data_IF_341511380607
#
_entry.id   IF_341511380607
#
_cell.length_a   1.000
_cell.length_b   1.000
_cell.length_c   1.000
_cell.angle_alpha   90.00
_cell.angle_beta   90.00
_cell.angle_gamma   90.00
#
_symmetry.space_group_name_H-M   'P 1'
#
loop_
_entity.id
_entity.type
_entity.pdbx_description
1 polymer ?
#
# COMPACT_ATOMS: atom_id res chain seq x y z
N UNK A 1 5.84 -13.19 16.88
CA UNK A 1 7.08 -11.59 17.07
C UNK A 1 8.07 -11.65 15.91
N UNK A 2 7.95 -10.83 15.19
CA UNK A 2 9.29 -10.42 14.26
C UNK A 2 9.67 -9.40 14.39
N UNK A 3 11.17 -9.22 15.38
CA UNK A 3 11.72 -8.61 15.60
C UNK A 3 13.40 -8.57 14.89
N UNK A 4 14.17 -7.69 14.23
CA UNK A 4 15.19 -7.86 13.76
C UNK A 4 16.37 -8.40 14.55
N UNK A 5 16.40 -7.52 15.87
CA UNK A 5 17.53 -8.33 17.03
C UNK A 5 17.58 -9.87 16.87
N UNK A 6 16.64 -10.30 17.17
CA UNK A 6 16.22 -11.91 17.53
C UNK A 6 16.79 -12.94 16.33
N UNK A 7 16.00 -12.33 15.29
CA UNK A 7 16.08 -12.79 14.17
C UNK A 7 17.93 -13.39 13.72
N UNK A 8 18.51 -11.88 13.48
CA UNK A 8 19.80 -11.96 13.83
C UNK A 8 20.91 -12.93 14.50
N UNK A 9 19.87 -13.12 15.52
CA UNK A 9 20.74 -13.62 16.89
C UNK A 9 20.78 -15.44 16.29
N UNK A 10 19.25 -15.71 15.88
CA UNK A 10 19.26 -16.93 15.46
C UNK A 10 19.68 -17.51 13.82
N UNK A 11 19.78 -16.40 13.60
CA UNK A 11 20.88 -16.48 11.90
C UNK A 11 22.35 -16.83 12.12
N UNK A 12 22.85 -16.67 12.93
CA UNK A 12 24.25 -16.86 13.68
C UNK A 12 24.15 -17.85 14.87
N UNK A 13 23.59 -17.86 15.88
CA UNK A 13 23.32 -18.84 16.79
C UNK A 13 23.10 -20.41 16.54
N UNK A 14 21.92 -20.78 15.40
CA UNK A 14 21.90 -22.23 14.87
C UNK A 14 22.57 -22.52 14.39
N UNK A 15 23.48 -21.99 13.41
CA UNK A 15 24.66 -22.63 12.78
C UNK A 15 26.05 -22.91 13.77
N UNK A 16 26.21 -21.82 14.77
CA UNK A 16 27.12 -21.97 15.84
C UNK A 16 27.00 -23.31 16.76
N UNK A 17 25.34 -23.18 17.15
CA UNK A 17 24.59 -24.85 18.26
C UNK A 17 25.24 -26.05 16.99
N UNK A 18 25.13 -25.47 15.83
CA UNK A 18 24.97 -26.72 15.14
C UNK A 18 26.43 -27.78 15.33
N UNK A 19 27.77 -26.43 14.50
CA UNK A 19 29.18 -26.84 15.05
C UNK A 19 29.67 -27.78 16.20
N UNK A 20 29.14 -26.84 17.20
CA UNK A 20 29.60 -27.09 18.45
C UNK A 20 28.57 -28.65 18.94
N UNK A 21 27.28 -28.82 18.38
CA UNK A 21 26.66 -30.32 18.53
C UNK A 21 27.41 -30.95 18.37
N UNK A 22 27.76 -30.44 16.74
CA UNK A 22 28.69 -31.88 15.53
C UNK A 22 30.35 -32.39 16.37
N UNK A 23 30.91 -31.24 16.69
CA UNK A 23 31.99 -30.78 17.67
C UNK A 23 32.07 -32.19 19.38
N UNK A 24 30.71 -32.23 20.08
CA UNK A 24 30.69 -32.63 20.92
C UNK A 24 30.01 -33.87 20.89
N UNK A 25 29.64 -34.28 19.53
CA UNK A 25 28.95 -35.88 19.02
C UNK A 25 30.44 -36.47 18.64
N UNK A 26 31.39 -36.25 17.98
CA UNK A 26 32.50 -36.30 17.35
C UNK A 26 33.78 -36.76 18.78
N UNK A 27 33.93 -35.68 19.62
CA UNK A 27 34.88 -35.81 20.45
C UNK A 27 34.43 -37.12 21.16
N UNK A 28 33.33 -36.86 21.93
CA UNK A 28 32.34 -37.85 22.32
C UNK A 28 32.76 -39.43 22.07
N UNK A 29 32.52 -39.39 20.34
CA UNK A 29 32.54 -40.61 20.00
C UNK A 29 34.13 -41.10 20.01
N UNK A 30 34.85 -40.17 19.78
CA UNK A 30 36.53 -40.36 20.12
C UNK A 30 36.73 -41.12 21.28
N UNK A 31 36.26 -40.39 22.31
CA UNK A 31 37.00 -40.62 23.31
C UNK A 31 36.07 -41.93 24.21
N UNK A 32 34.99 -42.05 24.48
CA UNK A 32 34.13 -43.27 24.56
C UNK A 32 34.43 -44.27 23.55
N UNK A 33 35.50 -44.38 22.66
CA UNK A 33 35.60 -45.57 22.11
C UNK A 33 36.44 -46.82 22.49
N UNK A 34 36.21 -48.23 22.56
CA UNK A 34 36.73 -49.22 23.13
C UNK A 34 37.68 -49.34 22.59
N UNK A 35 38.82 -49.88 23.11
CA UNK A 35 39.88 -50.24 22.70
C UNK A 35 40.00 -52.12 22.38
N UNK A 36 39.84 -52.17 20.63
CA UNK A 36 39.98 -54.03 20.88
C UNK A 36 38.38 -54.07 19.82
N UNK A 37 38.04 -52.85 19.50
CA UNK A 37 36.75 -53.39 18.27
C UNK A 37 37.06 -53.60 17.18
N UNK A 38 36.39 -54.62 15.95
CA UNK A 38 36.67 -54.88 15.31
C UNK A 38 36.74 -53.66 14.02
N UNK A 39 37.00 -53.78 12.60
CA UNK A 39 36.97 -52.93 11.49
C UNK A 39 35.30 -52.54 11.22
N UNK A 40 34.69 -53.69 11.49
CA UNK A 40 33.13 -53.66 10.82
C UNK A 40 32.44 -52.32 11.81
N UNK A 41 33.47 -52.80 13.27
CA UNK A 41 32.43 -52.53 14.02
C UNK A 41 33.02 -50.59 14.06
N UNK A 42 33.76 -50.25 13.51
CA UNK A 42 34.26 -49.17 13.84
C UNK A 42 33.50 -48.22 12.56
N UNK A 43 33.95 -49.36 11.29
CA UNK A 43 32.60 -48.66 10.32
C UNK A 43 31.41 -47.86 10.79
N UNK A 44 30.68 -49.14 11.41
CA UNK A 44 29.21 -48.87 11.17
C UNK A 44 29.18 -47.74 12.39
N UNK A 45 30.27 -47.59 13.41
CA UNK A 45 29.98 -46.55 14.78
C UNK A 45 29.87 -45.31 13.55
N UNK A 46 30.84 -44.95 13.37
CA UNK A 46 31.44 -43.82 12.72
C UNK A 46 30.45 -43.31 11.37
N UNK A 47 29.86 -44.41 10.84
CA UNK A 47 28.87 -44.12 9.95
C UNK A 47 27.83 -43.73 10.64
N UNK A 48 27.18 -44.40 12.19
CA UNK A 48 25.98 -44.03 12.57
C UNK A 48 26.21 -42.42 13.44
N UNK A 49 27.36 -42.10 13.08
CA UNK A 49 27.75 -41.08 14.26
C UNK A 49 27.47 -39.84 13.24
N UNK A 50 27.79 -40.10 11.73
CA UNK A 50 27.93 -39.13 10.72
C UNK A 50 26.24 -38.92 10.25
N UNK A 51 25.87 -39.96 10.37
CA UNK A 51 24.37 -39.85 10.25
C UNK A 51 23.83 -39.17 11.13
N UNK A 52 23.94 -39.12 12.45
CA UNK A 52 23.12 -38.04 13.38
C UNK A 52 23.77 -36.98 13.51
N UNK A 53 25.09 -36.71 13.18
CA UNK A 53 25.43 -35.21 12.65
C UNK A 53 25.02 -34.53 11.91
N UNK A 54 24.34 -35.33 10.53
CA UNK A 54 24.10 -34.63 9.44
C UNK A 54 22.19 -34.07 9.82
N UNK A 55 21.87 -35.08 10.48
CA UNK A 55 20.02 -35.07 10.56
C UNK A 55 20.01 -34.05 11.67
N UNK A 56 21.24 -33.78 12.39
CA UNK A 56 20.81 -32.65 13.84
C UNK A 56 21.50 -31.19 12.82
N UNK A 57 22.67 -31.43 12.52
CA UNK A 57 22.82 -30.58 12.24
C UNK A 57 22.16 -29.44 10.99
N UNK A 58 22.02 -30.22 9.96
CA UNK A 58 20.89 -30.22 8.83
C UNK A 58 19.57 -29.23 8.60
N UNK A 59 19.02 -29.28 10.07
CA UNK A 59 17.88 -28.47 10.58
C UNK A 59 17.91 -27.19 10.97
N UNK A 60 19.14 -27.22 11.87
CA UNK A 60 19.80 -26.28 12.47
C UNK A 60 20.30 -24.94 11.17
N UNK A 61 20.99 -25.73 10.40
CA UNK A 61 22.00 -25.08 9.43
C UNK A 61 20.80 -24.27 8.47
N UNK A 62 19.43 -25.03 7.93
CA UNK A 62 18.73 -24.67 6.79
C UNK A 62 18.01 -23.46 8.06
N UNK A 63 17.41 -23.52 9.13
CA UNK A 63 16.89 -22.69 10.20
C UNK A 63 17.71 -21.17 10.29
N UNK A 64 18.56 -21.34 10.13
CA UNK A 64 20.07 -20.37 10.45
C UNK A 64 20.07 -20.07 9.27
N UNK A 65 19.72 -20.29 8.23
CA UNK A 65 20.17 -19.56 6.53
C UNK A 65 18.85 -18.88 6.55
N UNK A 66 17.21 -19.06 7.06
CA UNK A 66 15.89 -18.95 6.42
C UNK A 66 16.05 -17.66 7.63
N UNK A 67 16.36 -17.86 8.53
CA UNK A 67 16.40 -16.39 10.01
C UNK A 67 17.40 -15.33 9.61
N UNK A 68 18.53 -15.87 8.37
CA UNK A 68 19.26 -14.77 8.15
C UNK A 68 18.51 -14.17 6.40
N UNK A 69 18.18 -14.90 5.66
CA UNK A 69 17.25 -14.49 4.46
C UNK A 69 16.38 -13.75 4.90
N UNK A 70 15.60 -13.89 5.89
CA UNK A 70 14.73 -13.37 6.69
C UNK A 70 15.39 -11.74 6.89
N UNK A 71 16.05 -11.88 8.30
CA UNK A 71 16.79 -10.31 8.71
C UNK A 71 16.92 -9.69 7.40
N UNK A 72 17.65 -9.96 6.72
CA UNK A 72 18.36 -9.20 5.34
C UNK A 72 17.15 -8.66 4.51
N UNK A 73 16.05 -9.89 3.97
CA UNK A 73 14.91 -8.66 3.58
C UNK A 73 14.31 -7.50 4.23
N UNK A 74 14.18 -7.81 5.74
CA UNK A 74 14.06 -6.96 6.24
C UNK A 74 14.21 -5.21 6.52
N UNK A 75 15.57 -5.54 6.28
CA UNK A 75 16.35 -4.69 6.67
C UNK A 75 16.53 -3.75 4.92
N UNK A 76 15.85 -4.66 4.01
CA UNK A 76 15.87 -3.68 2.58
C UNK A 76 14.97 -3.09 2.06
N UNK A 77 13.27 -3.64 2.87
CA UNK A 77 12.10 -2.98 2.87
C UNK A 77 12.05 -2.31 3.63
N UNK A 78 12.32 -2.27 5.18
CA UNK A 78 11.89 -1.50 6.40
C UNK A 78 13.55 -0.79 6.51
N UNK A 79 13.48 0.18 6.59
CA UNK A 79 14.60 0.98 6.85
C UNK A 79 14.93 1.87 7.31
N UNK A 80 15.60 1.97 8.22
CA UNK A 80 16.69 2.98 9.33
C UNK A 80 16.66 4.29 8.71
N UNK A 81 16.89 4.35 7.58
CA UNK A 81 17.08 5.58 6.68
C UNK A 81 16.39 6.89 7.17
N UNK A 82 16.87 7.92 7.13
CA UNK A 82 16.10 9.48 7.78
C UNK A 82 15.01 9.71 6.35
N UNK A 83 13.61 9.85 6.94
CA UNK A 83 12.58 10.78 6.36
C UNK A 83 12.28 11.51 7.37
N UNK A 84 12.49 13.15 7.09
CA UNK A 84 11.76 14.34 7.37
C UNK A 84 10.21 14.67 7.92
N UNK A 85 9.67 13.79 7.06
CA UNK A 85 7.70 14.05 7.37
C UNK A 85 7.49 12.30 7.95
N UNK A 86 8.12 11.51 8.88
CA UNK A 86 7.99 10.36 9.38
C UNK A 86 7.38 10.90 10.96
N UNK A 87 6.61 10.16 11.25
CA UNK A 87 6.11 10.55 12.52
C UNK A 87 7.02 9.86 13.21
N UNK A 88 7.59 10.79 15.01
CA UNK A 88 8.47 10.56 15.72
C UNK A 88 7.33 9.17 16.74
N UNK A 89 7.39 8.29 16.66
CA UNK A 89 7.15 7.03 17.38
C UNK A 89 7.75 6.04 17.85
N UNK A 90 7.96 5.69 19.58
CA UNK A 90 8.76 5.10 20.00
C UNK A 90 7.80 3.15 20.52
N UNK A 91 8.46 2.85 19.05
CA UNK A 91 8.58 1.17 18.97
C UNK A 91 9.39 0.11 19.98
N UNK A 92 9.60 0.62 20.73
CA UNK A 92 10.06 0.20 21.93
C UNK A 92 8.57 -0.08 22.85
N UNK A 93 7.53 0.48 22.64
CA UNK A 93 6.26 -0.06 23.48
C UNK A 93 5.41 -1.29 22.61
N UNK A 94 4.55 -1.39 23.03
CA UNK A 94 3.90 -2.39 23.04
C UNK A 94 2.97 -2.42 21.35
N UNK A 95 2.72 -3.18 20.77
CA UNK A 95 1.90 -2.95 19.66
C UNK A 95 0.45 -1.85 20.05
N UNK A 96 -0.23 -2.47 20.91
CA UNK A 96 -1.49 -2.15 21.64
C UNK A 96 -1.72 -0.61 21.53
N UNK A 97 0.08 -0.03 22.40
CA UNK A 97 0.11 1.60 22.57
C UNK A 97 0.47 2.46 21.53
N UNK A 98 1.05 1.70 20.72
CA UNK A 98 1.43 2.09 19.16
C UNK A 98 0.13 3.08 18.69
N UNK A 99 -0.37 2.05 18.63
CA UNK A 99 -1.47 2.18 17.92
C UNK A 99 -2.42 3.74 19.06
N UNK A 100 -2.87 2.88 19.88
CA UNK A 100 -3.71 3.55 21.12
C UNK A 100 -3.31 5.14 20.74
N UNK A 101 -2.13 6.01 20.53
CA UNK A 101 -1.64 7.05 20.32
C UNK A 101 -1.91 7.42 18.71
N UNK A 102 -2.39 6.44 17.90
CA UNK A 102 -2.19 7.24 16.48
C UNK A 102 -3.93 6.42 16.16
N UNK A 103 -5.22 7.16 16.06
CA UNK A 103 -6.06 6.37 15.99
C UNK A 103 -6.62 6.08 14.27
N UNK A 104 -5.55 6.55 13.89
CA UNK A 104 -5.38 6.44 12.15
C UNK A 104 -3.96 6.75 11.98
N UNK A 105 -3.56 5.78 10.76
CA UNK A 105 -2.28 5.55 9.71
C UNK A 105 -2.48 5.89 8.52
N UNK A 106 -1.84 7.33 7.98
CA UNK A 106 -2.23 7.43 6.39
C UNK A 106 -0.86 6.75 6.15
N UNK A 107 -1.18 5.68 4.67
CA UNK A 107 0.09 5.60 4.27
C UNK A 107 0.26 5.53 2.68
N UNK A 108 0.65 6.71 2.17
CA UNK A 108 0.56 7.12 0.54
C UNK A 108 1.45 5.79 -0.07
N UNK A 109 0.44 5.38 -0.99
CA UNK A 109 0.80 4.32 -2.03
C UNK A 109 1.54 4.86 -3.71
N UNK A 110 2.97 4.22 -3.92
CA UNK A 110 2.96 5.02 -5.03
C UNK A 110 3.71 4.15 -6.03
N UNK A 111 2.57 4.01 -6.91
CA UNK A 111 2.90 3.44 -8.71
C UNK A 111 4.19 4.30 -9.40
N UNK A 112 5.34 3.35 -9.38
CA UNK A 112 6.36 4.22 -10.18
C UNK A 112 6.45 3.43 -11.39
N UNK A 113 6.12 4.52 -12.57
CA UNK A 113 6.75 4.12 -13.83
C UNK A 113 8.11 3.87 -14.16
N UNK A 114 9.28 2.67 -13.48
CA UNK A 114 10.57 2.27 -13.62
C UNK A 114 10.08 0.88 -13.38
N UNK A 115 11.36 0.26 -14.37
CA UNK A 115 11.92 -0.98 -14.22
C UNK A 115 13.04 -1.15 -14.37
N UNK A 116 13.84 -2.15 -14.34
CA UNK A 116 15.60 -2.64 -14.80
C UNK A 116 15.79 -2.04 -16.42
N UNK A 117 15.54 -2.55 -17.20
CA UNK A 117 15.42 -1.79 -18.82
C UNK A 117 15.21 -0.64 -18.13
N UNK A 118 14.33 0.27 -17.87
CA UNK A 118 14.00 1.85 -18.26
C UNK A 118 14.77 2.42 -17.60
N UNK A 119 15.48 2.55 -15.95
CA UNK A 119 16.49 2.93 -15.25
C UNK A 119 16.08 4.44 -15.09
N UNK A 120 14.86 4.89 -14.99
CA UNK A 120 14.57 6.14 -14.84
C UNK A 120 15.04 6.94 -13.58
N UNK A 121 14.74 5.82 -12.81
CA UNK A 121 14.91 6.69 -11.07
C UNK A 121 16.62 6.90 -10.98
N UNK A 122 17.49 6.40 -12.20
CA UNK A 122 18.58 6.41 -12.02
C UNK A 122 19.06 7.56 -12.78
N UNK A 123 18.23 8.25 -13.74
CA UNK A 123 18.16 9.28 -14.83
C UNK A 123 17.37 10.25 -14.21
N UNK A 124 16.50 10.32 -13.04
CA UNK A 124 16.29 11.64 -12.16
C UNK A 124 14.81 12.19 -13.18
N UNK A 125 14.57 10.63 -14.14
CA UNK A 125 13.40 11.17 -15.06
C UNK A 125 12.04 10.11 -14.35
N UNK A 126 12.06 9.80 -13.14
CA UNK A 126 10.90 8.69 -12.63
C UNK A 126 9.04 9.43 -12.32
N UNK A 127 8.40 8.75 -13.01
CA UNK A 127 7.15 9.41 -13.02
C UNK A 127 6.25 8.37 -11.60
N UNK A 128 5.60 9.08 -10.99
CA UNK A 128 4.49 7.95 -9.90
C UNK A 128 3.38 8.74 -10.64
N UNK A 129 3.12 7.38 -11.25
CA UNK A 129 1.93 7.61 -12.13
C UNK A 129 0.84 6.55 -11.47
N UNK A 130 0.56 6.27 -9.81
CA UNK A 130 -0.34 5.83 -9.05
C UNK A 130 0.07 6.86 -8.19
N UNK A 131 -0.99 7.57 -7.54
CA UNK A 131 -1.01 7.93 -6.03
C UNK A 131 -1.96 7.74 -5.15
N UNK A 132 -2.22 7.06 -4.06
CA UNK A 132 -3.31 6.66 -3.39
C UNK A 132 -2.27 6.71 -1.75
N UNK A 133 -3.84 7.59 -1.15
CA UNK A 133 -3.38 7.84 0.39
C UNK A 133 -4.18 6.66 1.12
N UNK A 134 -4.23 5.55 1.47
CA UNK A 134 -4.74 4.66 2.33
C UNK A 134 -4.54 5.12 4.24
N UNK A 135 -6.30 5.48 4.33
CA UNK A 135 -6.60 6.06 5.85
C UNK A 135 -6.98 5.21 6.46
N UNK A 136 -6.60 4.51 7.40
CA UNK A 136 -6.48 3.07 7.91
C UNK A 136 -6.43 3.35 9.58
N UNK A 137 -8.07 3.00 9.63
CA UNK A 137 -8.57 3.17 11.65
C UNK A 137 -7.73 2.28 12.11
N UNK A 138 -6.87 2.35 12.87
CA UNK A 138 -6.14 1.66 13.60
C UNK A 138 -6.49 0.42 14.94
N UNK A 139 -8.06 0.91 15.46
CA UNK A 139 -8.55 0.30 16.37
C UNK A 139 -9.25 -0.98 15.59
N UNK A 140 -9.71 -0.80 14.21
CA UNK A 140 -10.87 -1.98 13.68
C UNK A 140 -10.61 -2.20 12.09
N UNK A 141 -9.01 -1.22 11.61
CA UNK A 141 -9.06 -1.73 10.07
C UNK A 141 -10.18 -0.85 9.29
N UNK A 142 -11.05 -0.23 9.47
CA UNK A 142 -11.78 0.67 8.66
C UNK A 142 -10.71 1.21 7.72
N UNK A 143 -11.10 1.02 6.47
CA UNK A 143 -10.09 1.96 5.64
C UNK A 143 -10.36 2.81 4.20
N UNK A 144 -10.03 4.24 4.20
CA UNK A 144 -10.52 4.96 3.02
C UNK A 144 -9.55 5.16 2.28
N UNK A 145 -9.54 4.98 1.14
CA UNK A 145 -8.52 5.12 -0.24
C UNK A 145 -8.29 6.40 -0.59
N UNK A 146 -7.74 7.24 -0.84
CA UNK A 146 -7.93 8.43 -1.63
C UNK A 146 -7.47 8.32 -2.50
N UNK A 147 -7.67 8.42 -3.89
CA UNK A 147 -6.61 8.33 -5.16
C UNK A 147 -6.72 9.88 -5.90
N UNK A 148 -5.24 10.42 -6.00
CA UNK A 148 -5.43 11.66 -7.19
C UNK A 148 -5.06 11.03 -8.42
N UNK A 149 -5.78 12.05 -9.42
CA UNK A 149 -5.01 11.48 -10.59
C UNK A 149 -3.48 12.19 -10.49
N UNK A 150 -2.92 11.37 -11.56
CA UNK A 150 -1.35 11.69 -11.37
C UNK A 150 -1.48 13.08 -12.21
N UNK A 151 -2.22 13.87 -12.99
CA UNK A 151 -2.46 14.91 -13.56
C UNK A 151 -2.92 16.05 -12.74
N UNK A 152 -2.91 16.05 -11.27
CA UNK A 152 -3.23 16.90 -10.69
C UNK A 152 -1.97 18.11 -10.70
N UNK A 153 -2.85 19.31 -11.11
CA UNK A 153 -1.95 20.38 -10.96
C UNK A 153 -1.57 21.17 -9.15
N UNK A 154 -1.05 22.29 -9.53
CA UNK A 154 -1.10 23.08 -8.27
C UNK A 154 -0.70 22.71 -6.84
N UNK A 155 -0.46 21.33 -6.61
CA UNK A 155 -0.79 20.70 -5.47
C UNK A 155 0.10 20.87 -4.20
N UNK A 156 -0.75 21.55 -3.16
CA UNK A 156 -0.14 22.75 -2.41
C UNK A 156 0.68 21.95 -1.38
N UNK A 157 1.74 22.69 -0.92
CA UNK A 157 2.43 22.07 0.25
C UNK A 157 2.32 22.97 1.31
N UNK A 158 2.26 22.54 2.55
CA UNK A 158 2.12 23.05 3.74
C UNK A 158 2.71 24.43 3.92
N UNK A 159 2.48 25.25 5.00
CA UNK A 159 2.51 26.34 4.93
C UNK A 159 4.21 26.87 5.66
N UNK A 160 4.56 25.34 6.27
CA UNK A 160 5.57 25.64 7.42
C UNK A 160 6.99 24.52 6.67
N UNK A 161 6.60 24.23 4.93
CA UNK A 161 7.12 23.46 4.46
C UNK A 161 8.39 23.98 4.14
N UNK A 162 9.56 24.01 3.38
CA UNK A 162 10.28 24.77 2.64
C UNK A 162 10.35 25.35 1.46
N UNK A 163 9.21 24.32 0.79
CA UNK A 163 8.73 24.20 -0.54
C UNK A 163 7.43 24.86 -0.72
N UNK A 164 6.92 25.39 0.10
CA UNK A 164 6.37 26.27 -0.06
C UNK A 164 6.45 27.84 -0.07
N UNK A 165 7.60 28.00 0.07
CA UNK A 165 8.33 29.25 -0.51
C UNK A 165 8.86 29.48 -2.06
N UNK A 166 9.00 28.22 -2.38
CA UNK A 166 9.37 28.05 -3.29
C UNK A 166 8.53 27.90 -4.65
N UNK A 167 6.69 27.34 -3.74
CA UNK A 167 5.69 27.00 -4.73
C UNK A 167 4.29 27.39 -4.03
N UNK A 168 4.66 28.90 -3.70
CA UNK A 168 3.32 29.49 -2.60
C UNK A 168 1.96 29.39 -3.79
N UNK A 169 1.71 29.38 -4.52
CA UNK A 169 0.49 28.63 -5.58
C UNK A 169 0.94 27.17 -5.48
N UNK A 170 0.75 26.36 -4.90
CA UNK A 170 1.00 25.04 -5.15
C UNK A 170 2.44 24.69 -6.15
N UNK A 171 2.30 23.00 -5.85
CA UNK A 171 3.46 23.10 -7.59
C UNK A 171 3.21 23.07 -8.39
N UNK A 172 3.29 24.50 -9.28
CA UNK A 172 3.16 25.04 -10.44
C UNK A 172 4.34 25.97 -10.99
N UNK A 173 4.41 25.66 -12.18
CA UNK A 173 5.38 26.70 -13.05
C UNK A 173 5.23 28.33 -12.87
N UNK A 174 6.23 28.54 -13.67
CA UNK A 174 6.06 30.48 -13.66
C UNK A 174 5.20 30.74 -15.04
N UNK A 175 4.16 31.34 -15.32
CA UNK A 175 2.95 31.27 -16.51
C UNK A 175 2.11 29.62 -16.95
N UNK A 176 1.98 28.83 -15.95
CA UNK A 176 1.44 27.70 -15.94
C UNK A 176 -0.05 28.00 -15.54
N UNK A 177 -0.55 27.00 -16.74
CA UNK A 177 -2.15 27.13 -16.46
C UNK A 177 -2.91 25.74 -15.70
N UNK A 178 -1.84 24.90 -15.70
CA UNK A 178 -2.06 23.80 -14.41
C UNK A 178 -2.04 22.74 -15.69
N UNK A 179 -2.03 22.83 -17.01
CA UNK A 179 -1.73 22.03 -18.04
C UNK A 179 -0.33 21.50 -18.52
N UNK A 180 0.88 21.82 -17.96
CA UNK A 180 2.38 21.53 -17.85
C UNK A 180 2.53 20.34 -17.20
N UNK A 181 2.90 19.04 -18.02
CA UNK A 181 2.82 17.78 -17.60
C UNK A 181 4.21 17.75 -16.15
N UNK A 182 5.19 18.95 -16.53
CA UNK A 182 6.50 18.80 -15.34
C UNK A 182 5.88 19.23 -14.55
N UNK A 183 5.07 19.73 -14.20
CA UNK A 183 4.14 20.50 -12.43
C UNK A 183 2.94 20.11 -12.42
N UNK A 184 2.66 18.46 -12.87
CA UNK A 184 1.69 17.67 -12.54
C UNK A 184 2.81 16.53 -11.28
N UNK A 185 1.03 16.39 -10.86
CA UNK A 185 1.57 15.60 -9.40
C UNK A 185 2.81 14.18 -9.43
N UNK A 186 2.40 13.64 -10.36
CA UNK A 186 3.61 12.31 -10.89
C UNK A 186 4.86 12.86 -10.51
N UNK A 187 5.37 14.67 -11.01
CA UNK A 187 6.65 14.56 -11.39
C UNK A 187 7.07 15.42 -9.99
N UNK A 188 6.75 15.61 -8.53
CA UNK A 188 7.01 15.89 -8.01
C UNK A 188 8.19 15.56 -7.14
N UNK A 189 8.46 13.92 -6.91
CA UNK A 189 9.14 12.69 -6.78
C UNK A 189 10.48 13.45 -7.86
N UNK A 190 10.34 13.57 -9.01
CA UNK A 190 11.24 13.78 -9.70
C UNK A 190 12.24 15.04 -9.70
N UNK A 191 11.04 16.25 -9.75
CA UNK A 191 11.57 17.38 -9.58
C UNK A 191 12.69 17.55 -8.14
N UNK A 192 11.63 17.45 -7.01
CA UNK A 192 12.13 17.80 -5.69
C UNK A 192 13.40 16.68 -5.90
N UNK A 193 13.49 15.79 -5.98
CA UNK A 193 14.83 14.70 -5.82
C UNK A 193 16.10 15.28 -6.73
N UNK A 194 15.89 15.82 -7.53
CA UNK A 194 16.31 16.69 -8.68
C UNK A 194 17.08 18.03 -8.34
N UNK A 195 16.41 18.67 -8.26
CA UNK A 195 16.08 20.33 -8.24
C UNK A 195 16.20 20.91 -6.59
N UNK A 196 15.59 20.04 -5.82
CA UNK A 196 15.40 21.36 -4.50
C UNK A 196 15.57 19.48 -3.02
N UNK A 197 16.76 19.06 -3.32
CA UNK A 197 16.87 18.16 -2.48
C UNK A 197 17.24 18.89 -0.87
N UNK A 198 18.03 19.99 -1.65
CA UNK A 198 18.50 21.07 -0.54
C UNK A 198 17.20 21.55 0.31
N UNK A 199 16.45 21.78 -0.23
CA UNK A 199 15.27 22.06 1.03
C UNK A 199 14.53 21.21 1.82
N UNK A 200 15.01 20.17 1.41
CA UNK A 200 14.02 18.88 2.29
C UNK A 200 14.86 18.46 3.45
N UNK A 201 16.07 19.03 4.33
CA UNK A 201 16.78 18.92 5.36
C UNK A 201 17.62 18.04 5.29
N UNK A 202 17.54 17.04 6.42
CA UNK A 202 18.25 15.87 7.08
C UNK A 202 17.37 14.49 6.10
N UNK A 203 17.10 14.36 5.10
CA UNK A 203 16.00 13.06 4.21
C UNK A 203 17.24 12.27 3.50
N UNK A 204 16.89 10.78 3.40
CA UNK A 204 17.34 10.23 2.63
C UNK A 204 16.29 10.05 1.37
N UNK A 205 15.06 10.00 1.60
CA UNK A 205 13.86 10.27 0.66
C UNK A 205 12.91 12.11 0.41
N UNK A 206 14.41 12.83 -0.44
CA UNK A 206 13.70 13.88 -0.44
C UNK A 206 12.23 14.06 -1.45
N UNK A 207 12.46 13.18 -2.70
CA UNK A 207 11.12 13.02 -3.58
C UNK A 207 9.90 12.33 -2.93
N UNK A 208 10.03 11.64 -2.00
CA UNK A 208 8.92 11.27 -1.29
C UNK A 208 8.54 11.64 -0.40
N UNK A 209 8.99 12.49 0.54
CA UNK A 209 8.88 13.14 1.96
C UNK A 209 8.14 14.50 1.36
N UNK A 210 8.73 15.17 -0.41
CA UNK A 210 7.66 16.65 -0.67
C UNK A 210 6.11 15.52 -1.26
N UNK A 211 5.91 14.30 -1.63
CA UNK A 211 4.86 13.48 -1.90
C UNK A 211 4.20 13.28 -1.11
N UNK A 212 4.46 13.27 -0.02
CA UNK A 212 3.80 13.34 1.29
C UNK A 212 3.28 14.20 1.76
N UNK A 213 3.89 15.37 1.94
CA UNK A 213 3.31 16.80 2.45
C UNK A 213 2.48 16.96 1.35
N UNK A 214 2.63 17.14 -0.31
CA UNK A 214 1.65 17.48 -1.08
C UNK A 214 0.65 16.86 -1.17
N UNK A 215 0.63 15.26 -0.88
CA UNK A 215 -0.56 14.99 -0.65
C UNK A 215 -1.38 15.07 0.07
N UNK A 216 -0.48 14.84 1.82
CA UNK A 216 -0.88 15.72 2.67
C UNK A 216 -1.76 16.23 3.00
N UNK A 217 -1.97 17.53 2.41
CA UNK A 217 -1.88 19.39 2.15
C UNK A 217 -2.94 19.20 1.50
N UNK A 218 -2.94 18.35 0.27
CA UNK A 218 -4.25 18.63 -0.72
C UNK A 218 -5.63 17.67 -0.18
N UNK A 219 -5.18 16.49 0.76
CA UNK A 219 -6.51 15.62 1.40
C UNK A 219 -7.03 16.36 2.48
N UNK A 220 -6.10 17.41 2.99
CA UNK A 220 -6.24 17.74 4.73
C UNK A 220 -5.93 16.52 5.29
N UNK A 221 -4.58 15.87 5.33
CA UNK A 221 -4.41 14.65 6.04
C UNK A 221 -2.71 14.73 6.14
N UNK A 222 -2.26 14.49 7.46
CA UNK A 222 -0.71 13.95 7.19
C UNK A 222 -0.60 12.32 7.33
N UNK A 223 0.24 12.42 6.41
CA UNK A 223 0.64 11.20 5.78
C UNK A 223 1.77 10.98 6.24
N UNK A 224 2.14 9.74 6.59
CA UNK A 224 3.15 9.10 7.80
C UNK A 224 3.97 8.54 7.20
N UNK A 225 3.25 7.73 6.24
CA UNK A 225 4.58 6.56 5.69
C UNK A 225 4.07 6.54 3.74
N UNK A 226 5.20 6.45 3.49
CA UNK A 226 4.64 5.36 1.76
C UNK A 226 5.61 4.20 1.92
N UNK A 227 4.63 3.61 0.89
CA UNK A 227 5.67 2.63 0.07
C UNK A 227 4.98 2.75 -1.27
N UNK A 228 6.59 2.84 -2.13
CA UNK A 228 6.09 2.77 -3.56
C UNK A 228 6.76 1.54 -4.49
N UNK A 229 6.45 1.16 -4.97
CA UNK A 229 6.29 -0.23 -5.95
C UNK A 229 6.96 0.17 -7.30
N UNK A 230 7.66 -0.44 -7.97
CA UNK A 230 7.80 0.09 -9.22
C UNK A 230 7.36 -1.13 -9.98
N UNK A 231 6.78 -0.97 -11.70
CA UNK A 231 6.66 -1.93 -12.08
C UNK A 231 7.18 -3.80 -11.74
N UNK A 232 8.76 -3.71 -12.37
CA UNK A 232 9.20 -5.37 -11.81
C UNK A 232 8.52 -5.39 -10.66
N UNK A 233 8.65 -4.80 -9.40
CA UNK A 233 8.42 -5.25 -7.80
C UNK A 233 6.99 -5.54 -7.58
N UNK A 234 6.02 -4.74 -8.73
CA UNK A 234 4.11 -5.19 -8.46
C UNK A 234 4.05 -6.47 -9.16
N UNK A 235 4.80 -7.03 -10.32
CA UNK A 235 4.70 -8.29 -10.63
C UNK A 235 5.41 -9.32 -10.09
N UNK A 236 6.41 -9.08 -9.46
CA UNK A 236 7.22 -10.13 -8.14
C UNK A 236 6.54 -10.20 -7.57
N UNK A 237 5.98 -9.45 -6.40
CA UNK A 237 5.00 -9.63 -5.46
C UNK A 237 4.12 -10.56 -5.15
N UNK A 238 2.97 -10.37 -6.85
CA UNK A 238 2.05 -10.58 -7.03
C UNK A 238 2.61 -12.13 -7.25
N UNK A 239 3.40 -12.66 -7.85
CA UNK A 239 4.02 -14.38 -8.73
C UNK A 239 4.49 -14.46 -7.09
N UNK A 240 4.95 -14.46 -6.14
CA UNK A 240 5.83 -14.64 -4.91
C UNK A 240 4.00 -15.10 -4.49
N UNK A 241 2.98 -13.85 -4.08
CA UNK A 241 1.76 -14.05 -3.40
C UNK A 241 1.21 -15.37 -4.30
N UNK A 242 1.67 -16.36 -5.52
CA UNK A 242 0.89 -17.01 -6.14
C UNK A 242 -0.23 -16.62 -7.54
N UNK A 243 -0.08 -14.92 -7.30
CA UNK A 243 -0.93 -14.69 -8.24
C UNK A 243 -2.01 -13.97 -7.38
N UNK A 244 -2.80 -13.11 -8.16
CA UNK A 244 -4.29 -12.25 -7.55
C UNK A 244 -5.58 -12.56 -8.40
N UNK A 245 -6.68 -12.83 -7.93
CA UNK A 245 -8.23 -12.91 -8.05
C UNK A 245 -8.55 -11.96 -8.81
N UNK A 246 -8.99 -11.54 -9.64
CA UNK A 246 -9.91 -10.52 -9.82
C UNK A 246 -11.11 -10.11 -10.76
N UNK A 247 -12.19 -9.61 -10.61
CA UNK A 247 -13.21 -9.43 -11.78
C UNK A 247 -12.46 -8.86 -13.34
N UNK A 248 -12.58 -8.98 -14.55
CA UNK A 248 -12.23 -8.42 -15.41
C UNK A 248 -13.61 -7.92 -16.41
N UNK A 249 -13.98 -6.52 -16.22
CA UNK A 249 -15.47 -6.27 -16.41
C UNK A 249 -15.36 -5.85 -18.05
N UNK A 250 -14.47 -5.20 -18.23
CA UNK A 250 -13.57 -5.05 -20.24
C UNK A 250 -12.83 -5.75 -20.29
N UNK A 251 -12.49 -6.22 -21.80
CA UNK A 251 -11.53 -6.34 -22.40
C UNK A 251 -10.57 -5.47 -22.08
N UNK A 252 -8.80 -6.03 -21.84
CA UNK A 252 -7.93 -4.72 -21.67
C UNK A 252 -6.29 -5.51 -22.51
N UNK A 253 -6.19 -4.44 -23.27
CA UNK A 253 -4.77 -5.09 -24.44
C UNK A 253 -3.63 -5.48 -23.18
N UNK A 254 -2.93 -6.41 -23.33
CA UNK A 254 -1.67 -6.82 -22.85
C UNK A 254 -0.70 -6.02 -24.01
N UNK A 255 0.35 -5.18 -23.56
CA UNK A 255 1.30 -4.28 -24.06
C UNK A 255 0.79 -4.20 -25.53
N UNK A 256 1.17 -3.54 -26.35
CA UNK A 256 1.23 -2.89 -27.58
C UNK A 256 0.52 -1.59 -27.55
N UNK A 257 0.15 -0.42 -27.99
CA UNK A 257 -0.92 0.82 -28.67
C UNK A 257 -0.02 2.28 -28.09
N UNK A 258 1.08 2.13 -27.84
CA UNK A 258 1.29 3.70 -27.72
C UNK A 258 1.76 4.17 -28.47
N UNK A 259 2.50 3.53 -29.72
CA UNK A 259 3.00 3.46 -30.87
C UNK A 259 2.76 3.05 -31.96
N UNK A 260 1.35 2.28 -32.38
CA UNK A 260 0.47 1.36 -33.43
C UNK A 260 1.49 0.34 -33.49
N UNK A 261 1.86 -0.04 -32.03
CA UNK A 261 2.13 -1.80 -31.93
C UNK A 261 0.70 -2.34 -31.33
N UNK A 262 0.45 -3.57 -32.53
CA UNK A 262 -0.36 -4.41 -31.82
C UNK A 262 -0.36 -4.89 -30.20
N UNK A 263 -1.59 -5.11 -29.65
CA UNK A 263 -0.78 -6.36 -28.06
C UNK A 263 -0.99 -7.66 -28.46
N UNK A 264 0.19 -8.01 -27.48
CA UNK A 264 1.11 -9.60 -27.60
C UNK A 264 -0.58 -10.09 -27.24
N UNK A 265 -1.78 -9.73 -26.57
CA UNK A 265 -3.09 -10.45 -26.13
C UNK A 265 -3.84 -9.60 -25.56
N UNK A 266 -4.91 -10.12 -25.11
CA UNK A 266 -5.91 -9.53 -24.36
C UNK A 266 -6.27 -10.53 -22.85
N UNK A 267 -6.67 -9.66 -21.94
CA UNK A 267 -7.19 -9.90 -20.49
C UNK A 267 -8.59 -10.22 -21.14
N UNK A 268 -9.28 -11.16 -21.23
CA UNK A 268 -10.45 -11.41 -21.38
C UNK A 268 -11.68 -10.92 -20.39
N UNK A 269 -13.02 -10.61 -20.38
CA UNK A 269 -14.00 -10.34 -19.40
C UNK A 269 -14.50 -11.79 -19.02
N UNK A 270 -14.00 -11.66 -17.44
CA UNK A 270 -14.82 -12.69 -17.14
C UNK A 270 -14.72 -12.39 -15.11
N UNK A 271 -15.77 -13.50 -14.70
CA UNK A 271 -15.45 -12.78 -12.96
C UNK A 271 -14.57 -14.26 -12.90
N UNK A 272 -13.56 -13.59 -11.35
CA UNK A 272 -12.91 -14.51 -10.50
C UNK A 272 -11.44 -14.96 -11.41
N UNK A 273 -10.94 -13.95 -12.17
CA UNK A 273 -9.69 -14.38 -13.16
C UNK A 273 -8.44 -14.53 -12.33
N UNK A 274 -7.92 -15.60 -12.23
CA UNK A 274 -6.44 -15.47 -11.58
C UNK A 274 -5.67 -14.83 -12.43
N UNK A 275 -4.68 -13.74 -12.41
CA UNK A 275 -3.45 -13.36 -12.89
C UNK A 275 -2.13 -13.15 -11.99
N UNK A 276 -1.06 -14.16 -12.73
CA UNK A 276 0.17 -13.79 -12.37
C UNK A 276 0.52 -12.30 -12.15
N UNK A 277 1.77 -11.74 -11.94
CA UNK A 277 2.34 -10.92 -12.02
C UNK A 277 2.19 -10.03 -13.13
N UNK A 278 2.56 -10.68 -14.31
CA UNK A 278 2.84 -9.88 -15.79
C UNK A 278 1.66 -9.49 -16.04
N UNK A 279 -0.06 -10.22 -15.88
CA UNK A 279 -1.06 -10.15 -16.06
C UNK A 279 -1.89 -9.24 -15.27
N UNK A 280 -1.97 -8.89 -14.49
CA UNK A 280 -2.16 -8.49 -13.11
C UNK A 280 -1.36 -6.54 -13.08
N UNK A 281 -0.23 -6.46 -13.44
CA UNK A 281 0.48 -5.40 -14.38
C UNK A 281 -0.21 -4.83 -14.77
N UNK A 282 -0.59 -5.79 -16.26
CA UNK A 282 -1.37 -5.02 -17.23
C UNK A 282 -2.89 -4.76 -16.80
N UNK A 283 -3.40 -5.28 -16.39
CA UNK A 283 -4.87 -5.18 -15.53
C UNK A 283 -4.82 -3.56 -15.02
N UNK A 284 -3.89 -3.30 -14.27
CA UNK A 284 -3.37 -2.27 -13.34
C UNK A 284 -3.39 -1.32 -14.57
N UNK A 285 -2.39 -1.04 -15.22
CA UNK A 285 -2.20 -0.14 -15.96
C UNK A 285 -2.57 -0.10 -17.66
N UNK A 286 -3.34 -1.30 -18.18
CA UNK A 286 -3.85 -0.90 -19.44
C UNK A 286 -4.54 0.14 -19.81
N UNK A 287 -5.28 1.18 -20.68
CA UNK A 287 -5.69 2.13 -21.06
C UNK A 287 -6.63 2.30 -22.15
N UNK A 288 -6.23 1.33 -22.96
CA UNK A 288 -6.32 1.10 -24.33
C UNK A 288 -8.24 1.13 -23.95
N UNK A 289 -8.92 2.09 -24.73
CA UNK A 289 -10.72 2.04 -25.09
C UNK A 289 -11.08 2.35 -23.61
N UNK A 290 -10.40 2.78 -22.33
CA UNK A 290 -10.98 3.55 -21.33
C UNK A 290 -10.22 4.18 -20.67
N UNK A 291 -10.88 4.99 -19.67
CA UNK A 291 -10.12 6.50 -19.11
C UNK A 291 -9.02 6.07 -18.48
N UNK A 292 -8.48 7.12 -17.92
CA UNK A 292 -7.47 6.78 -16.63
C UNK A 292 -7.85 6.70 -15.35
N UNK A 293 -9.16 6.87 -15.09
CA UNK A 293 -10.25 6.66 -13.79
C UNK A 293 -10.71 5.69 -14.15
N UNK A 294 -10.83 4.47 -15.21
CA UNK A 294 -10.76 3.50 -15.52
C UNK A 294 -9.83 2.54 -14.66
N UNK A 295 -8.46 2.75 -14.97
CA UNK A 295 -7.24 2.47 -14.88
C UNK A 295 -7.00 2.63 -13.02
N UNK A 296 -7.65 3.62 -12.04
CA UNK A 296 -7.64 4.28 -11.33
C UNK A 296 -8.50 3.36 -10.26
N UNK A 297 -9.64 2.64 -11.05
CA UNK A 297 -10.42 1.73 -10.41
C UNK A 297 -10.05 0.38 -9.99
N UNK A 298 -9.56 -0.16 -11.13
CA UNK A 298 -8.75 -1.69 -11.32
C UNK A 298 -7.54 -1.24 -10.65
N UNK A 299 -6.88 -0.30 -10.51
CA UNK A 299 -5.79 -0.01 -9.18
C UNK A 299 -6.14 -0.48 -7.67
N UNK A 300 -7.38 0.12 -7.45
CA UNK A 300 -7.96 0.06 -6.33
C UNK A 300 -8.40 -1.17 -5.79
N UNK A 301 -8.90 -2.40 -7.24
CA UNK A 301 -9.55 -3.24 -7.20
C UNK A 301 -7.85 -4.31 -7.17
N UNK A 302 -7.31 -4.53 -7.89
CA UNK A 302 -5.67 -4.76 -7.66
C UNK A 302 -5.24 -4.94 -6.34
N UNK A 303 -5.37 -3.86 -5.45
CA UNK A 303 -4.75 -3.40 -4.38
C UNK A 303 -5.93 -4.51 -3.06
N UNK A 304 -6.79 -4.37 -3.34
CA UNK A 304 -7.85 -5.48 -2.07
C UNK A 304 -7.60 -6.83 -2.67
N UNK A 305 -7.43 -7.03 -3.65
CA UNK A 305 -7.03 -8.26 -3.92
C UNK A 305 -5.34 -8.79 -3.55
N UNK A 306 -4.78 -7.75 -3.66
CA UNK A 306 -3.34 -8.57 -2.69
C UNK A 306 -3.70 -8.29 -1.59
N UNK A 307 -4.46 -7.34 -0.41
CA UNK A 307 -4.61 -7.55 0.65
C UNK A 307 -5.22 -8.63 1.29
N UNK A 308 -6.33 -9.38 0.59
CA UNK A 308 -7.03 -10.36 0.66
C UNK A 308 -6.41 -11.60 0.69
N UNK A 309 -5.50 -11.69 -0.20
CA UNK A 309 -4.44 -12.92 -0.85
C UNK A 309 -3.35 -13.10 -0.08
N UNK A 310 -2.92 -11.72 0.79
CA UNK A 310 -1.85 -11.48 1.40
C UNK A 310 -2.37 -12.45 3.15
N UNK A 311 -2.49 -13.52 3.12
CA UNK A 311 -2.52 -14.21 4.46
C UNK A 311 -1.11 -14.14 5.21
N UNK A 312 -1.48 -14.67 6.59
CA UNK A 312 0.08 -14.69 7.10
C UNK A 312 0.71 -16.12 6.59
N UNK A 313 -0.20 -16.86 6.30
CA UNK A 313 -0.11 -17.90 6.20
C UNK A 313 0.41 -17.71 4.81
N UNK A 314 0.01 -17.33 4.36
CA UNK A 314 0.66 -17.14 2.14
C UNK A 314 2.12 -16.36 2.30
N UNK A 315 2.23 -15.70 3.30
CA UNK A 315 3.63 -14.64 3.12
C UNK A 315 4.04 -15.25 3.73
N UNK A 316 4.24 -16.82 5.05
CA UNK A 316 5.31 -17.01 5.65
C UNK A 316 5.74 -18.34 4.77
N UNK A 317 4.77 -19.04 4.17
CA UNK A 317 5.21 -19.81 3.03
C UNK A 317 5.50 -19.85 1.80
N UNK A 318 5.42 -18.16 1.27
CA UNK A 318 6.04 -17.76 0.02
C UNK A 318 7.01 -16.76 0.52
N UNK A 319 7.76 -16.66 1.89
CA UNK A 319 8.44 -15.77 1.85
C UNK A 319 10.15 -15.44 1.43
N UNK A 320 10.62 -16.01 1.03
CA UNK A 320 11.89 -16.46 0.74
C UNK A 320 11.41 -15.87 -0.88
N UNK A 321 10.27 -16.14 -1.98
CA UNK A 321 9.83 -15.41 -3.00
C UNK A 321 9.31 -13.93 -2.75
N UNK A 322 9.23 -13.64 -1.87
CA UNK A 322 8.57 -12.51 -1.34
C UNK A 322 9.69 -11.51 -1.22
N UNK A 323 10.79 -12.26 -0.51
CA UNK A 323 12.21 -11.92 -0.49
C UNK A 323 13.26 -11.37 -1.40
N UNK A 324 12.74 -12.30 -2.06
CA UNK A 324 14.09 -11.88 -3.45
C UNK A 324 13.27 -10.93 -4.52
N UNK A 325 12.12 -11.09 -4.26
CA UNK A 325 10.95 -9.65 -5.51
C UNK A 325 11.11 -8.38 -5.01
N UNK A 326 11.79 -8.70 -3.34
CA UNK A 326 11.58 -6.92 -2.83
C UNK A 326 12.97 -6.36 -2.85
N UNK A 327 14.27 -6.55 -3.53
CA UNK A 327 15.37 -6.38 -3.00
C UNK A 327 15.69 -4.82 -3.85
N UNK A 328 14.93 -4.17 -4.77
CA UNK A 328 14.98 -2.49 -5.25
C UNK A 328 13.64 -1.72 -5.82
N UNK A 329 12.74 -2.85 -5.55
CA UNK A 329 11.98 -2.84 -6.35
C UNK A 329 10.60 -1.96 -5.53
N UNK A 330 10.86 -2.51 -3.95
CA UNK A 330 10.03 -2.06 -3.12
C UNK A 330 10.65 -0.50 -2.42
N UNK A 331 10.38 0.46 -2.23
CA UNK A 331 11.22 1.56 -1.20
C UNK A 331 10.00 2.37 -0.47
N UNK A 332 10.41 2.09 0.87
CA UNK A 332 9.38 2.69 1.84
C UNK A 332 10.71 3.46 3.22
N UNK A 333 9.72 4.27 3.99
CA UNK A 333 10.01 4.78 5.16
C UNK A 333 9.36 4.06 6.06
N UNK A 334 8.85 3.63 6.59
CA UNK A 334 8.49 2.79 7.51
C UNK A 334 9.80 2.19 7.85
N UNK A 335 9.82 1.91 9.58
CA UNK A 335 11.41 1.97 10.15
C UNK A 335 10.79 0.18 10.52
N UNK A 336 11.68 -0.79 10.77
CA UNK A 336 11.73 -1.99 11.17
C UNK A 336 11.00 -2.36 12.31
N UNK A 337 11.19 -1.36 13.10
CA UNK A 337 10.88 -1.36 14.90
C UNK A 337 8.97 -1.43 14.24
N UNK A 338 8.59 -0.98 13.65
CA UNK A 338 6.93 -0.62 12.85
C UNK A 338 6.37 -2.19 12.57
N UNK A 339 7.14 -3.19 11.84
CA UNK A 339 6.34 -4.49 11.15
C UNK A 339 5.86 -4.78 12.18
N UNK A 340 5.94 -5.62 13.34
CA UNK A 340 4.96 -5.71 14.19
C UNK A 340 3.38 -5.31 14.38
N UNK A 341 3.78 -3.92 14.38
CA UNK A 341 2.41 -2.72 14.50
C UNK A 341 1.59 -3.34 12.75
N UNK A 342 2.53 -3.28 12.22
CA UNK A 342 1.77 -3.45 10.46
C UNK A 342 1.28 -4.59 10.19
N UNK A 343 2.19 -5.86 10.18
CA UNK A 343 1.45 -6.64 10.94
C UNK A 343 -0.08 -6.96 11.49
N UNK A 344 0.01 -6.75 12.59
CA UNK A 344 -0.97 -6.89 13.46
C UNK A 344 -2.09 -5.83 12.69
N UNK A 345 -2.06 -4.99 12.23
CA UNK A 345 -2.88 -3.96 11.62
C UNK A 345 -3.01 -4.45 10.40
N UNK A 346 -2.75 -5.23 9.38
CA UNK A 346 -3.12 -5.80 8.01
C UNK A 346 -3.76 -6.81 8.24
N UNK A 347 -3.66 -7.76 9.81
CA UNK A 347 -5.02 -8.59 10.55
C UNK A 347 -6.32 -7.76 10.43
N UNK A 348 -5.85 -7.12 10.94
CA UNK A 348 -7.18 -6.12 11.64
C UNK A 348 -8.02 -5.69 10.45
N UNK A 349 -7.49 -5.38 9.37
CA UNK A 349 -8.16 -5.06 7.94
C UNK A 349 -8.63 -5.86 7.74
N UNK A 350 -8.41 -7.14 7.81
CA UNK A 350 -8.91 -8.17 6.95
C UNK A 350 -10.54 -7.92 7.78
N UNK A 351 -11.47 -8.05 6.37
CA UNK A 351 -12.92 -7.90 6.90
C UNK A 351 -13.45 -6.71 7.55
N UNK A 352 -12.75 -5.65 6.73
CA UNK A 352 -12.87 -4.47 7.63
C UNK A 352 -13.67 -3.98 6.29
N UNK A 353 -14.11 -2.75 6.31
CA UNK A 353 -14.90 -2.00 5.53
C UNK A 353 -13.66 -1.21 4.26
N UNK A 354 -13.50 -1.28 3.00
CA UNK A 354 -12.63 -0.30 2.79
C UNK A 354 -13.51 0.34 1.37
N UNK A 355 -13.39 1.66 1.67
CA UNK A 355 -13.98 2.77 1.05
C UNK A 355 -12.80 3.36 -0.08
N UNK A 356 -13.15 3.74 -1.25
CA UNK A 356 -12.45 4.86 -2.52
C UNK A 356 -13.50 5.90 -2.44
N UNK A 357 -12.39 6.86 -2.74
CA UNK A 357 -12.63 7.63 -3.09
C UNK A 357 -11.75 8.43 -4.16
N UNK A 358 -12.11 8.54 -5.59
CA UNK A 358 -11.35 8.79 -6.88
C UNK A 358 -11.58 10.20 -7.33
N UNK A 359 -10.40 11.17 -6.92
CA UNK A 359 -10.97 12.23 -7.67
C UNK A 359 -11.01 12.20 -9.44
N UNK A 360 -11.84 12.63 -10.17
CA UNK A 360 -12.39 12.38 -11.22
C UNK A 360 -12.57 14.14 -12.02
N UNK A 361 -11.47 13.97 -13.07
CA UNK A 361 -12.46 15.73 -13.34
C UNK A 361 -13.26 15.65 -13.97
N UNK A 362 -14.11 16.54 -14.09
CA UNK A 362 -15.31 17.04 -13.76
C UNK A 362 -16.29 16.41 -13.21
N UNK A 363 -15.70 15.50 -12.21
CA UNK A 363 -17.11 15.24 -11.12
C UNK A 363 -16.89 15.87 -9.81
N UNK A 364 -18.16 16.09 -9.13
CA UNK A 364 -17.89 16.36 -7.37
C UNK A 364 -16.78 18.12 -7.31
N UNK A 365 -17.02 18.41 -8.22
CA UNK A 365 -16.64 19.56 -8.61
C UNK A 365 -14.93 19.92 -8.75
N UNK A 366 -14.14 18.53 -8.95
CA UNK A 366 -12.87 18.60 -9.29
C UNK A 366 -12.60 18.53 -10.46
N UNK A 367 -11.47 19.27 -10.69
CA UNK A 367 -10.73 19.72 -11.86
C UNK A 367 -9.11 19.88 -11.86
N UNK A 368 -8.73 18.50 -12.71
CA UNK A 368 -7.24 18.76 -12.41
C UNK A 368 -5.95 19.80 -12.58
N UNK A 369 -6.87 20.26 -13.91
CA UNK A 369 -6.14 21.84 -13.17
C UNK A 369 -5.77 23.54 -12.37
N UNK A 370 -6.92 22.76 -12.29
CA UNK A 370 -7.50 24.25 -11.33
C UNK A 370 -8.38 23.34 -9.70
N UNK A 371 -7.88 21.90 -9.24
CA UNK A 371 -8.23 21.71 -8.25
C UNK A 371 -8.71 22.74 -7.13
N UNK A 372 -10.02 22.55 -6.70
CA UNK A 372 -10.55 23.12 -5.36
C UNK A 372 -9.88 22.26 -3.83
N UNK A 373 -9.19 22.83 -3.64
CA UNK A 373 -8.77 21.54 -1.96
C UNK A 373 -9.38 21.77 -1.11
N UNK A 374 -9.93 22.68 -0.89
CA UNK A 374 -11.03 22.93 0.13
C UNK A 374 -12.17 22.10 -0.02
N UNK A 375 -12.77 21.85 -0.96
CA UNK A 375 -13.25 20.84 -1.50
C UNK A 375 -12.96 19.56 -1.59
N UNK A 376 -11.68 19.08 -1.71
CA UNK A 376 -11.13 17.65 -2.18
C UNK A 376 -11.10 17.58 0.10
N UNK A 377 -10.69 18.56 0.48
CA UNK A 377 -10.66 18.25 2.23
C UNK A 377 -11.83 17.86 2.58
N UNK A 378 -12.93 18.83 2.41
CA UNK A 378 -14.00 18.35 2.78
C UNK A 378 -14.66 16.77 2.16
N UNK A 379 -14.71 16.60 0.97
CA UNK A 379 -14.61 15.25 0.39
C UNK A 379 -14.16 13.77 1.73
N UNK A 380 -12.95 13.97 1.65
CA UNK A 380 -11.86 13.32 2.35
C UNK A 380 -12.69 13.38 4.15
N UNK A 381 -12.97 14.75 4.62
CA UNK A 381 -13.41 14.34 5.96
C UNK A 381 -14.57 13.84 5.98
N UNK A 382 -15.46 13.70 4.64
CA UNK A 382 -16.59 13.40 5.00
C UNK A 382 -16.68 11.62 4.70
N UNK A 383 -16.18 11.53 4.01
CA UNK A 383 -15.34 9.83 3.80
C UNK A 383 -14.98 9.11 4.92
N UNK A 384 -14.05 9.58 5.66
CA UNK A 384 -13.43 9.17 6.86
C UNK A 384 -14.61 9.34 7.98
N UNK A 385 -15.71 10.70 8.04
CA UNK A 385 -16.63 10.52 9.00
C UNK A 385 -17.94 9.66 9.12
N UNK A 386 -18.26 9.36 7.48
CA UNK A 386 -19.17 8.29 7.16
C UNK A 386 -18.96 6.98 7.32
N UNK A 387 -18.06 6.23 7.34
CA UNK A 387 -16.95 5.24 7.94
C UNK A 387 -17.97 4.66 9.04
N UNK A 388 -17.83 5.85 10.28
CA UNK A 388 -18.26 5.91 11.67
C UNK A 388 -19.31 5.30 11.43
N UNK A 389 -20.02 6.56 10.84
CA UNK A 389 -21.86 6.68 10.68
C UNK A 389 -22.61 4.88 10.61
N UNK A 390 -22.01 4.41 9.08
CA UNK A 390 -22.33 3.16 8.76
C UNK A 390 -22.10 2.05 9.58
N UNK A 391 -21.41 2.05 10.70
CA UNK A 391 -21.80 1.20 11.74
C UNK A 391 -23.16 0.94 12.80
N UNK A 392 -23.10 2.59 12.91
CA UNK A 392 -24.25 3.02 13.92
C UNK A 392 -26.00 3.11 13.52
N UNK A 393 -26.01 2.19 12.07
CA UNK A 393 -26.90 2.40 11.37
C UNK A 393 -27.56 0.75 11.58
N UNK A 394 -26.49 0.19 11.47
CA UNK A 394 -27.09 -1.72 11.62
C UNK A 394 -27.07 -1.93 13.24
N UNK A 395 -27.39 -1.52 14.25
CA UNK A 395 -27.46 -1.67 15.53
C UNK A 395 -29.54 -1.54 16.06
N UNK A 396 -29.79 -2.58 15.75
CA UNK A 396 -31.60 -2.64 16.23
C UNK A 396 -32.21 -1.59 16.49
N UNK A 397 -33.16 -0.96 16.06
CA UNK A 397 -33.65 -0.05 16.99
C UNK A 397 -34.71 -0.52 17.64
N UNK A 398 -34.53 -1.12 18.85
CA UNK A 398 -35.88 -1.89 19.91
C UNK A 398 -35.92 -0.65 20.65
N UNK A 399 -37.57 -0.35 20.40
CA UNK A 399 -38.17 1.16 21.30
C UNK A 399 -39.13 2.14 20.57
N UNK A 400 -40.21 1.84 19.66
CA UNK A 400 -40.88 2.50 19.07
C UNK A 400 -42.02 2.48 20.53
N UNK A 401 -42.32 3.37 21.14
CA UNK A 401 -43.40 3.82 21.87
C UNK A 401 -44.45 4.82 20.91
N UNK A 402 -45.90 4.24 21.17
CA UNK A 402 -46.88 4.77 19.85
C UNK A 402 -47.33 6.06 20.48
N UNK A 403 -47.35 7.23 20.61
CA UNK A 403 -48.48 8.22 20.15
C UNK A 403 -49.28 8.92 19.11
N UNK A 404 -50.74 8.73 19.23
CA UNK A 404 -52.02 8.92 18.83
C UNK A 404 -51.83 10.34 18.01
N UNK A 405 -52.91 9.61 16.90
CA UNK A 405 -53.13 11.49 15.88
C UNK A 405 -54.01 12.38 16.57
N UNK A 406 -53.98 13.84 16.23
CA UNK A 406 -54.95 14.52 16.61
C UNK A 406 -55.31 15.58 14.88
N UNK A 407 -56.56 15.17 15.17
CA UNK A 407 -57.21 16.07 13.54
C UNK A 407 -57.08 17.29 13.64
N UNK A 408 -57.22 17.73 12.51
CA UNK A 408 -57.89 18.82 11.84
C UNK A 408 -57.56 20.52 11.71
N UNK A 409 -57.53 21.02 10.42
CA UNK A 409 -58.18 22.14 10.36
C UNK A 409 -57.74 22.70 8.87
N UNK A 410 -58.57 22.94 7.97
CA UNK A 410 -58.79 22.79 6.75
C UNK A 410 -58.59 24.55 6.51
N UNK A 411 -58.59 25.00 4.80
CA UNK A 411 -57.56 25.94 4.32
C UNK A 411 -58.08 27.26 3.95
N UNK A 412 -56.72 28.09 3.65
CA UNK A 412 -57.22 29.20 2.95
C UNK A 412 -56.18 29.56 1.92
N UNK A 413 -56.42 29.67 0.55
CA UNK A 413 -55.56 30.15 -0.20
C UNK A 413 -55.90 31.45 -1.05
N UNK A 414 -55.25 32.46 -2.11
CA UNK A 414 -54.05 32.36 -2.25
C UNK A 414 -53.60 33.79 -2.25
N UNK A 415 -52.45 34.21 -2.42
CA UNK A 415 -51.84 35.46 -2.60
C UNK A 415 -50.07 34.93 -3.30
N UNK A 416 -50.58 35.78 -4.93
CA UNK A 416 -48.84 35.51 -5.76
C UNK A 416 -48.28 36.36 -5.90
N UNK A 417 -46.67 36.23 -5.20
CA UNK A 417 -46.16 37.32 -5.86
C UNK A 417 -44.61 36.38 -5.98
N UNK A 418 -43.54 36.81 -7.39
CA UNK A 418 -42.69 35.81 -7.55
C UNK A 418 -41.31 36.55 -6.95
N UNK A 419 -40.82 35.59 -6.33
CA UNK A 419 -39.47 36.04 -5.50
C UNK A 419 -38.83 34.96 -6.44
N UNK A 420 -37.41 35.61 -6.51
CA UNK A 420 -36.38 34.67 -7.45
C UNK A 420 -35.46 34.15 -6.06
N UNK A 421 -36.20 33.11 -6.07
CA UNK A 421 -35.35 32.40 -4.94
C UNK A 421 -33.89 31.62 -5.86
N UNK A 422 -32.77 32.39 -5.06
CA UNK A 422 -31.56 31.86 -6.19
C UNK A 422 -31.70 29.67 -5.49
N UNK A 423 -31.75 29.10 -6.81
CA UNK A 423 -31.37 27.45 -6.53
C UNK A 423 -30.14 27.76 -6.13
N UNK A 424 -30.22 27.14 -4.57
CA UNK A 424 -28.70 26.37 -4.12
C UNK A 424 -29.10 25.06 -4.52
N UNK A 425 -27.97 24.62 -5.56
CA UNK A 425 -27.63 22.60 -5.48
C UNK A 425 -27.46 22.75 -4.89
N UNK A 426 -27.72 21.59 -4.24
CA UNK A 426 -27.42 20.73 -3.07
C UNK A 426 -25.95 20.09 -3.23
N UNK A 427 -25.15 20.88 -1.79
CA UNK A 427 -24.20 20.11 -1.70
C UNK A 427 -24.09 18.42 -1.91
N UNK A 428 -22.99 17.71 -2.52
CA UNK A 428 -22.96 16.61 -2.61
C UNK A 428 -23.20 15.52 -1.59
N UNK A 429 -23.97 15.01 -1.01
CA UNK A 429 -23.99 14.13 0.09
C UNK A 429 -22.61 13.08 -0.03
N UNK A 430 -21.81 12.78 1.41
CA UNK A 430 -21.21 12.35 1.79
C UNK A 430 -21.00 10.89 0.69
N UNK A 431 -21.71 10.74 0.88
CA UNK A 431 -22.67 8.54 -0.06
C UNK A 431 -22.27 9.11 -1.62
N UNK A 432 -22.12 10.30 -2.08
CA UNK A 432 -22.41 10.25 -3.98
C UNK A 432 -20.76 10.26 -3.98
N UNK A 433 -20.37 10.59 -2.87
CA UNK A 433 -18.17 10.62 -3.33
C UNK A 433 -17.50 8.96 -3.28
N UNK A 434 -17.82 8.57 -2.11
CA UNK A 434 -17.39 7.64 -1.26
C UNK A 434 -17.89 6.02 -2.21
N UNK A 435 -17.17 5.24 -2.11
CA UNK A 435 -17.68 4.01 -2.59
C UNK A 435 -17.09 2.64 -2.19
N UNK A 436 -17.92 1.70 -2.09
CA UNK A 436 -17.58 0.51 -1.38
C UNK A 436 -16.07 0.13 -2.21
N UNK A 437 -14.68 -0.71 -1.93
CA UNK A 437 -14.22 -1.19 -2.60
C UNK A 437 -14.85 -2.44 -3.49
N UNK A 438 -15.23 -3.35 -2.35
CA UNK A 438 -16.37 -4.45 -2.68
C UNK A 438 -16.96 -4.66 -3.75
N UNK A 439 -18.04 -3.40 -3.74
CA UNK A 439 -19.06 -3.04 -4.69
C UNK A 439 -18.59 -2.88 -6.30
N UNK A 440 -17.61 -1.57 -5.86
CA UNK A 440 -16.55 -1.46 -7.22
C UNK A 440 -16.10 -2.23 -7.84
N UNK A 441 -15.59 -3.49 -7.28
CA UNK A 441 -14.71 -4.97 -7.83
C UNK A 441 -15.95 -5.98 -7.95
N UNK A 442 -16.69 -5.46 -7.91
CA UNK A 442 -17.75 -6.45 -8.36
C UNK A 442 -17.89 -7.01 -10.06
N UNK A 443 -18.03 -8.48 -10.28
CA UNK A 443 -18.15 -8.99 -11.92
C UNK A 443 -19.36 -7.99 -12.06
N UNK A 444 -19.56 -7.11 -13.18
CA UNK A 444 -21.10 -6.10 -14.06
C UNK A 444 -20.01 -5.65 -14.79
N UNK A 445 -19.97 -6.74 -15.59
CA UNK A 445 -19.17 -6.53 -17.49
C UNK A 445 -20.57 -5.29 -18.12
N UNK A 446 -19.90 -4.00 -18.40
CA UNK A 446 -20.44 -3.42 -19.45
C UNK A 446 -21.15 -4.21 -20.54
N UNK A 447 -22.33 -4.12 -21.01
CA UNK A 447 -22.51 -5.33 -22.41
C UNK A 447 -22.06 -4.07 -23.54
N UNK A 448 -21.59 -4.57 -24.54
CA UNK A 448 -21.03 -4.04 -26.07
C UNK A 448 -21.93 -3.37 -26.18
#
# INVERSE_FOLDING_TARGET
MVRPKPLTALAWGLPILAVVLVALLTFSHLDLRPRGITRGQRWFSTILVTVLCTALATPLAVAGRYAYDEAHMLGRIFTDKRSGTRPAIDYNQSVKDIWASKPRVNVLLVGADDNKARHYRAAGSMSTDTLMVASINTSNGDTSIFQIPRNTARMPFPADSPLHNDFPNGFIGEDDDGTNPDYMANAIWSTVSADYVDRMGETDYPGADALKLATGEALGLTVDYFVMLDIDGLQKLIDALGGVTVNINERLPIAGNTEGKEPEGYLEIGPAQRLDGYHAMWYARSRSESTDYDRMGRQSCLMKAVLDQASPQNVLTRFESIADASGQMVVSDIPQGMLPAFVDLAATMRGANINRVVFTNGKHGFISAHPDYDLVRQQVKAAIGGVAESKNKNKPVTGASAAKPSKTATPTAPSNKPSHSAVSSPSPTSQDVSQSVTDACAYNPQEP
#
